data_IF_507625454070
#
_entry.id   IF_507625454070
#
_cell.length_a   1.000
_cell.length_b   1.000
_cell.length_c   1.000
_cell.angle_alpha   90.00
_cell.angle_beta   90.00
_cell.angle_gamma   90.00
#
_symmetry.space_group_name_H-M   'P 1'
#
loop_
_entity.id
_entity.type
_entity.pdbx_description
1 polymer ?
#
# COMPACT_ATOMS: atom_id res chain seq x y z
N UNK A 1 -1.40 13.30 -17.54
CA UNK A 1 -2.50 12.29 -16.73
C UNK A 1 -2.63 11.57 -17.00
N UNK A 2 -2.10 10.41 -16.30
CA UNK A 2 -2.08 8.44 -17.13
C UNK A 2 -3.98 8.18 -15.71
N UNK A 3 -4.48 8.20 -16.70
CA UNK A 3 -5.64 7.63 -16.76
C UNK A 3 -5.89 6.34 -16.20
N UNK A 4 -4.82 5.42 -16.27
CA UNK A 4 -4.60 4.51 -14.88
C UNK A 4 -4.14 4.47 -13.48
N UNK A 5 -4.37 4.20 -12.79
CA UNK A 5 -3.43 3.64 -11.62
C UNK A 5 -2.42 3.19 -11.68
N UNK A 6 -1.03 3.44 -11.31
CA UNK A 6 0.00 2.47 -11.46
C UNK A 6 0.09 1.61 -10.59
N UNK A 7 -0.19 0.09 -11.17
CA UNK A 7 0.07 -1.25 -9.86
C UNK A 7 1.10 -1.81 -9.25
N UNK A 8 1.51 -1.33 -8.17
CA UNK A 8 2.78 -2.01 -7.39
C UNK A 8 2.68 -3.16 -7.26
N UNK A 9 3.76 -4.32 -7.25
CA UNK A 9 4.52 -5.01 -6.56
C UNK A 9 4.39 -4.94 -5.00
N UNK A 10 4.00 -5.68 -4.22
CA UNK A 10 4.53 -5.83 -2.55
C UNK A 10 6.02 -5.63 -2.22
N UNK A 11 7.00 -5.60 -3.19
CA UNK A 11 8.29 -5.11 -3.04
C UNK A 11 7.89 -3.92 -3.29
N UNK A 12 8.00 -3.49 -4.46
CA UNK A 12 7.59 -1.91 -4.80
C UNK A 12 6.42 -0.78 -3.27
N UNK A 13 5.55 -1.45 -3.20
CA UNK A 13 4.58 -1.11 -2.10
C UNK A 13 5.66 -0.95 -0.50
N UNK A 14 6.45 -1.90 -0.70
CA UNK A 14 7.48 -2.17 1.20
C UNK A 14 8.51 -0.60 0.61
N UNK A 15 9.18 -0.94 -0.51
CA UNK A 15 9.40 0.37 -0.75
C UNK A 15 9.00 2.08 -0.78
N UNK A 16 7.42 2.14 -1.23
CA UNK A 16 6.90 3.55 -1.09
C UNK A 16 6.75 3.92 0.33
N UNK A 17 6.63 2.93 1.17
CA UNK A 17 6.16 2.60 2.61
C UNK A 17 7.63 2.81 3.82
N UNK A 18 8.74 2.90 2.93
CA UNK A 18 10.05 2.17 3.35
C UNK A 18 10.24 1.43 4.12
N UNK A 19 9.30 0.26 4.38
CA UNK A 19 9.70 -0.97 5.21
C UNK A 19 10.07 -2.25 4.20
N UNK A 20 10.54 -2.75 5.44
CA UNK A 20 10.86 -4.30 5.39
C UNK A 20 9.68 -5.01 4.10
N UNK A 21 9.54 -6.11 2.44
CA UNK A 21 8.92 -6.76 2.66
C UNK A 21 8.25 -7.79 3.75
N UNK A 22 8.30 -8.47 5.03
CA UNK A 22 7.58 -9.42 5.42
C UNK A 22 7.16 -7.45 6.68
N UNK A 23 7.63 -6.65 6.88
CA UNK A 23 6.71 -6.00 7.49
C UNK A 23 5.63 -5.24 6.68
N UNK A 24 5.76 -4.94 5.03
CA UNK A 24 4.54 -4.93 4.50
C UNK A 24 3.95 -5.70 4.22
N UNK A 25 3.83 -7.21 4.16
CA UNK A 25 2.55 -8.21 4.36
C UNK A 25 2.15 -8.52 5.95
N UNK A 26 2.81 -8.09 6.93
CA UNK A 26 2.35 -7.90 8.28
C UNK A 26 1.22 -6.26 8.48
N UNK A 27 1.58 -5.55 8.01
CA UNK A 27 0.58 -4.50 7.71
C UNK A 27 -0.88 -4.63 6.76
N UNK A 28 0.10 -5.58 5.63
CA UNK A 28 -1.59 -6.32 5.15
C UNK A 28 -2.50 -7.17 5.83
N UNK A 29 -1.75 -7.71 7.00
CA UNK A 29 -2.36 -8.96 7.49
C UNK A 29 -3.18 -7.94 8.55
N UNK A 30 -2.70 -7.05 9.32
CA UNK A 30 -2.90 -6.50 10.35
C UNK A 30 -4.08 -5.10 9.83
N UNK A 31 -4.14 -5.49 8.30
CA UNK A 31 -5.11 -4.16 7.58
C UNK A 31 -4.92 -2.47 7.59
N UNK A 32 -3.84 -1.87 8.20
CA UNK A 32 -2.55 -1.25 7.94
C UNK A 32 -2.87 -1.03 6.70
N UNK A 33 -2.59 -1.37 5.57
CA UNK A 33 -2.20 -1.77 4.06
C UNK A 33 -3.40 -2.73 3.34
N UNK A 34 -4.28 -2.07 2.41
CA UNK A 34 -5.40 -2.91 1.93
C UNK A 34 -4.57 -4.20 1.46
N UNK A 35 -5.79 -5.46 1.44
CA UNK A 35 -5.31 -6.18 0.83
C UNK A 35 -4.98 -5.98 -1.15
N UNK A 36 -4.42 -6.87 -1.48
CA UNK A 36 -3.88 -6.90 -3.35
C UNK A 36 -5.40 -7.38 -4.23
N UNK A 37 -5.15 -6.46 -5.32
CA UNK A 37 -6.06 -6.59 -6.04
C UNK A 37 -5.22 -7.80 -6.54
N UNK A 38 -6.14 -8.89 -7.20
CA UNK A 38 -5.47 -10.06 -7.51
C UNK A 38 -5.82 -10.07 -9.16
N UNK A 39 -4.70 -10.50 -9.98
CA UNK A 39 -5.05 -10.71 -11.49
C UNK A 39 -3.89 -12.15 -11.61
N UNK A 40 -5.31 -12.86 -11.73
CA UNK A 40 -4.44 -14.35 -11.71
C UNK A 40 -3.78 -14.26 -10.35
N UNK A 41 -2.45 -15.35 -10.45
CA UNK A 41 -1.69 -15.53 -9.61
C UNK A 41 -0.87 -14.06 -8.84
N UNK A 42 -1.19 -13.31 -9.37
CA UNK A 42 -0.49 -11.87 -9.41
C UNK A 42 -0.93 -11.04 -8.32
N UNK A 43 -0.31 -10.36 -7.24
CA UNK A 43 -0.80 -9.55 -6.56
C UNK A 43 -0.53 -8.13 -6.31
N UNK A 44 -1.16 -7.19 -6.88
CA UNK A 44 -1.01 -5.76 -6.87
C UNK A 44 -1.77 -4.81 -6.35
N UNK A 45 -1.14 -3.92 -5.69
CA UNK A 45 -1.75 -2.05 -4.85
C UNK A 45 -1.78 -1.79 -6.18
N UNK A 46 -2.91 -0.85 -6.34
CA UNK A 46 -2.85 0.48 -7.23
C UNK A 46 -1.71 1.58 -6.05
N UNK A 47 -1.33 2.25 -6.53
CA UNK A 47 -0.42 3.19 -5.83
C UNK A 47 -0.84 4.29 -5.38
N UNK A 48 -2.19 4.57 -5.01
CA UNK A 48 -3.15 5.77 -4.90
C UNK A 48 -3.33 4.99 -3.52
N UNK A 49 -3.69 3.90 -3.58
CA UNK A 49 -3.98 2.81 -2.28
C UNK A 49 -3.09 3.04 -1.34
N UNK A 50 -1.80 2.84 -1.69
CA UNK A 50 -0.53 3.05 -0.99
C UNK A 50 -0.27 3.93 -0.45
N UNK A 51 -0.51 5.16 -1.28
CA UNK A 51 -0.12 6.84 -0.79
C UNK A 51 -1.15 7.03 0.39
N UNK A 52 -2.50 6.81 -0.10
CA UNK A 52 -3.56 6.74 1.17
C UNK A 52 -3.21 6.36 2.23
N UNK A 53 -2.20 5.04 2.77
CA UNK A 53 -1.72 4.55 4.13
C UNK A 53 -1.31 5.68 4.94
N UNK A 54 -0.15 6.86 4.28
CA UNK A 54 0.52 7.66 4.20
C UNK A 54 -0.17 8.82 4.79
N UNK A 55 -1.56 9.20 3.97
CA UNK A 55 -1.94 10.07 4.58
C UNK A 55 -3.34 10.26 5.60
N UNK A 56 -3.40 8.57 5.43
CA UNK A 56 -4.49 8.40 6.92
C UNK A 56 -3.37 8.34 8.24
N UNK A 57 -2.49 8.09 8.19
CA UNK A 57 -1.48 7.88 9.34
C UNK A 57 -1.34 9.75 9.51
N UNK A 58 -1.06 10.67 8.25
CA UNK A 58 -1.09 11.68 8.87
C UNK A 58 -1.88 12.67 9.20
N UNK A 59 -3.28 12.16 9.25
CA UNK A 59 -4.50 12.26 9.53
C UNK A 59 -4.73 11.94 11.00
N UNK A 60 -4.64 10.54 11.43
CA UNK A 60 -4.35 10.10 13.04
C UNK A 60 -3.65 10.54 13.51
N UNK A 61 -2.54 11.42 13.21
CA UNK A 61 -1.26 11.94 13.94
C UNK A 61 -1.99 13.54 14.38
N UNK A 62 -2.47 14.02 13.32
CA UNK A 62 -3.06 15.48 14.04
C UNK A 62 -4.52 15.35 14.29
N UNK A 63 -4.59 14.06 14.22
CA UNK A 63 -6.07 14.22 15.75
C UNK A 63 -5.79 14.05 16.42
N UNK A 64 -4.33 13.87 16.89
CA UNK A 64 -4.00 13.86 18.34
C UNK A 64 -3.05 14.54 18.90
#
# INVERSE_FOLDING_TARGET
MNITDTLLTAREGAQVLQVSIPTFWRRVADGTVPKPVKIGALSRWPRSEIIAVIEAAKAQRSAA
#
